data_IF_565228317460
#
_entry.id   IF_565228317460
#
_cell.length_a   1.000
_cell.length_b   1.000
_cell.length_c   1.000
_cell.angle_alpha   90.00
_cell.angle_beta   90.00
_cell.angle_gamma   90.00
#
_symmetry.space_group_name_H-M   'P 1'
#
loop_
_entity.id
_entity.type
_entity.pdbx_description
1 polymer ?
#
# COMPACT_ATOMS: atom_id res chain seq x y z
N UNK A 1 6.60 -31.08 16.91
CA UNK A 1 5.46 -30.78 16.63
C UNK A 1 5.81 -29.39 16.24
N UNK A 2 5.58 -28.44 17.11
CA UNK A 2 5.75 -26.98 17.61
C UNK A 2 7.00 -26.20 16.53
N UNK A 3 8.32 -26.84 16.76
CA UNK A 3 9.49 -26.27 16.54
C UNK A 3 9.72 -26.47 14.62
N UNK A 4 8.44 -27.62 14.22
CA UNK A 4 8.61 -27.39 13.04
C UNK A 4 7.70 -26.73 12.16
N UNK A 5 6.86 -26.00 12.63
CA UNK A 5 5.59 -25.05 12.28
C UNK A 5 6.43 -23.78 12.35
N UNK A 6 7.20 -23.50 13.46
CA UNK A 6 7.76 -22.03 13.52
C UNK A 6 8.66 -22.19 12.64
N UNK A 7 9.88 -22.93 11.99
CA UNK A 7 10.44 -23.46 11.17
C UNK A 7 9.64 -23.16 9.32
N UNK A 8 8.60 -23.83 9.54
CA UNK A 8 8.23 -23.74 8.20
C UNK A 8 7.49 -22.15 8.07
N UNK A 9 7.16 -21.51 9.27
CA UNK A 9 6.41 -20.50 9.50
C UNK A 9 7.98 -19.03 8.93
N UNK A 10 8.80 -19.18 9.87
CA UNK A 10 9.76 -18.07 9.24
C UNK A 10 10.39 -18.88 8.09
N UNK A 11 10.46 -19.54 7.70
CA UNK A 11 10.97 -19.51 5.83
C UNK A 11 9.70 -19.55 4.87
N UNK A 12 8.13 -19.08 5.11
CA UNK A 12 7.31 -18.80 4.24
C UNK A 12 7.50 -17.00 4.59
N UNK A 13 8.10 -16.42 5.60
CA UNK A 13 7.81 -14.95 5.66
C UNK A 13 9.31 -14.60 4.75
N UNK A 14 10.28 -15.62 5.43
CA UNK A 14 11.88 -15.46 4.29
C UNK A 14 11.25 -15.28 2.83
N UNK A 15 10.60 -16.19 2.49
CA UNK A 15 10.49 -15.77 0.56
C UNK A 15 9.03 -14.74 0.43
N UNK A 16 8.40 -14.79 1.78
CA UNK A 16 7.39 -13.47 1.53
C UNK A 16 8.05 -12.20 1.20
N UNK A 17 9.03 -11.68 1.99
CA UNK A 17 9.50 -11.14 2.21
C UNK A 17 10.64 -10.54 1.15
N UNK A 18 11.13 -11.15 0.40
CA UNK A 18 12.11 -11.66 -0.56
C UNK A 18 10.97 -11.23 -2.03
N UNK A 19 9.91 -11.78 -2.20
CA UNK A 19 8.94 -11.65 -3.42
C UNK A 19 8.42 -10.29 -3.52
N UNK A 20 8.37 -9.85 -2.34
CA UNK A 20 7.75 -8.25 -1.73
C UNK A 20 8.67 -7.12 -2.06
N UNK A 21 10.16 -7.70 -1.83
CA UNK A 21 11.51 -6.60 -1.79
C UNK A 21 11.25 -6.46 -3.96
N UNK A 22 11.28 -7.77 -4.15
CA UNK A 22 11.56 -8.09 -5.73
C UNK A 22 10.63 -7.05 -6.46
N UNK A 23 9.05 -6.95 -5.86
CA UNK A 23 7.75 -6.42 -6.60
C UNK A 23 7.97 -5.23 -6.13
N UNK A 24 8.49 -4.52 -5.35
CA UNK A 24 9.09 -2.98 -4.47
C UNK A 24 10.00 -2.64 -5.79
N UNK A 25 10.41 -3.27 -5.78
CA UNK A 25 12.10 -2.75 -7.00
C UNK A 25 11.16 -2.64 -8.39
N UNK A 26 10.96 -3.96 -8.74
CA UNK A 26 10.48 -3.77 -10.18
C UNK A 26 8.82 -2.79 -10.61
N UNK A 27 8.31 -2.15 -9.46
CA UNK A 27 7.62 -1.32 -9.42
C UNK A 27 8.28 -0.01 -9.17
N UNK A 28 9.28 0.57 -8.65
CA UNK A 28 9.82 1.47 -8.56
C UNK A 28 10.74 1.64 -10.17
N UNK A 29 10.99 0.79 -10.47
CA UNK A 29 11.58 0.84 -12.15
C UNK A 29 11.08 1.12 -13.10
N UNK A 30 9.65 0.52 -13.01
CA UNK A 30 8.58 0.56 -13.37
C UNK A 30 7.62 2.49 -13.70
N UNK A 31 7.62 2.60 -12.74
CA UNK A 31 7.11 4.26 -11.88
C UNK A 31 8.20 5.24 -12.71
N UNK A 32 9.83 4.97 -12.96
CA UNK A 32 10.97 5.59 -13.13
C UNK A 32 10.89 5.41 -14.67
N UNK A 33 10.17 4.73 -15.31
CA UNK A 33 9.97 4.77 -17.19
C UNK A 33 8.49 5.59 -17.26
N UNK A 34 7.93 5.33 -16.42
CA UNK A 34 6.42 5.87 -16.93
C UNK A 34 6.76 7.41 -16.59
N UNK A 35 7.71 7.79 -16.11
CA UNK A 35 7.74 9.38 -15.51
C UNK A 35 8.51 10.01 -16.75
N UNK A 36 9.98 9.09 -17.07
CA UNK A 36 10.92 9.54 -17.90
C UNK A 36 9.33 9.41 -19.53
N UNK A 37 8.93 8.86 -19.83
CA UNK A 37 7.85 8.38 -21.20
C UNK A 37 7.15 9.51 -20.77
N UNK A 38 6.46 9.64 -20.11
CA UNK A 38 5.75 10.94 -19.99
C UNK A 38 6.14 12.48 -20.27
N UNK A 39 7.56 13.01 -19.64
CA UNK A 39 8.61 13.72 -20.10
C UNK A 39 8.83 14.06 -21.55
N UNK A 40 9.77 12.89 -21.69
CA UNK A 40 10.10 13.04 -23.48
C UNK A 40 8.76 13.24 -24.34
N UNK A 41 7.57 12.70 -23.96
CA UNK A 41 6.63 12.49 -25.09
C UNK A 41 5.87 13.67 -25.20
N UNK A 42 6.17 15.18 -23.71
CA UNK A 42 5.14 15.96 -23.74
C UNK A 42 5.77 17.36 -24.29
N UNK A 43 5.18 17.74 -25.43
CA UNK A 43 5.81 18.84 -25.82
C UNK A 43 6.04 20.34 -25.09
N UNK A 44 6.82 20.97 -24.71
CA UNK A 44 6.72 21.80 -23.61
C UNK A 44 7.09 21.20 -22.34
N UNK A 45 7.14 20.30 -22.48
CA UNK A 45 7.19 19.24 -20.64
C UNK A 45 6.19 19.71 -19.93
N UNK A 46 5.05 19.87 -20.84
CA UNK A 46 3.83 19.72 -20.15
C UNK A 46 3.12 18.20 -20.18
N UNK A 47 3.16 17.43 -18.97
CA UNK A 47 2.89 16.29 -18.27
C UNK A 47 1.10 16.25 -18.38
N UNK A 48 0.42 15.78 -19.36
CA UNK A 48 -0.82 15.43 -18.97
C UNK A 48 -1.70 14.81 -17.51
N UNK A 49 -2.59 15.18 -16.81
CA UNK A 49 -3.06 15.00 -15.73
C UNK A 49 -3.31 13.56 -15.42
N UNK A 50 -4.10 13.36 -16.27
CA UNK A 50 -3.88 11.39 -16.56
C UNK A 50 -2.88 10.97 -16.30
N UNK A 51 -1.60 10.95 -16.92
CA UNK A 51 -0.07 10.37 -16.88
C UNK A 51 0.27 10.45 -15.29
N UNK A 52 -0.09 12.20 -14.74
CA UNK A 52 0.36 11.89 -13.60
C UNK A 52 -0.47 11.18 -12.90
N UNK A 53 -1.82 11.21 -12.57
CA UNK A 53 -2.31 10.59 -11.75
C UNK A 53 -2.16 8.90 -11.98
N UNK A 54 -1.78 8.42 -13.31
CA UNK A 54 -1.39 6.78 -12.90
C UNK A 54 0.08 6.35 -12.89
N UNK A 55 0.70 8.05 -12.26
CA UNK A 55 1.98 7.80 -11.45
C UNK A 55 1.94 7.83 -9.77
N UNK A 56 1.36 8.65 -9.62
CA UNK A 56 0.86 8.65 -8.44
C UNK A 56 -0.27 7.12 -7.67
N UNK A 57 -0.90 6.41 -8.66
CA UNK A 57 -1.15 5.18 -8.42
C UNK A 57 0.04 4.40 -8.01
N UNK A 58 0.69 4.40 -8.99
CA UNK A 58 1.78 3.56 -8.85
C UNK A 58 2.70 3.66 -7.69
N UNK A 59 3.16 4.63 -7.43
CA UNK A 59 3.89 5.53 -6.51
C UNK A 59 3.19 5.17 -4.72
N UNK A 60 1.99 5.10 -4.75
CA UNK A 60 0.53 4.75 -3.81
C UNK A 60 1.06 3.44 -3.75
N UNK A 61 1.06 2.82 -4.86
CA UNK A 61 1.39 1.04 -4.59
C UNK A 61 2.92 0.49 -4.03
N UNK A 62 3.70 1.41 -4.40
CA UNK A 62 5.13 1.02 -3.88
C UNK A 62 4.99 1.51 -2.94
N UNK A 63 4.25 2.16 -2.21
CA UNK A 63 3.88 2.90 -0.39
C UNK A 63 3.77 1.48 0.08
N UNK A 64 2.58 1.09 -0.34
CA UNK A 64 1.84 -0.11 0.14
C UNK A 64 2.92 -1.50 0.37
N UNK A 65 3.57 -1.34 -0.44
CA UNK A 65 4.60 -2.77 -0.51
C UNK A 65 6.05 -2.18 0.32
N UNK A 66 6.08 -0.63 0.71
CA UNK A 66 7.37 -0.44 1.65
C UNK A 66 6.54 -0.59 2.94
N UNK A 67 5.31 -0.34 3.41
CA UNK A 67 4.85 -0.52 4.62
C UNK A 67 4.29 -2.15 4.87
N UNK A 68 3.86 -2.62 3.98
CA UNK A 68 4.00 -4.26 4.42
C UNK A 68 5.45 -5.14 4.52
N UNK A 69 6.35 -4.46 3.84
CA UNK A 69 7.63 -5.01 4.26
C UNK A 69 8.09 -4.71 5.74
N UNK A 70 7.46 -3.37 6.19
CA UNK A 70 8.01 -3.23 7.50
C UNK A 70 6.68 -3.87 9.02
N UNK A 71 5.52 -4.32 8.07
CA UNK A 71 5.09 -4.81 8.84
C UNK A 71 5.38 -6.41 9.13
N UNK A 72 5.61 -7.13 8.07
CA UNK A 72 6.29 -8.49 8.14
C UNK A 72 7.96 -8.36 8.48
N UNK A 73 9.08 -7.36 7.85
CA UNK A 73 10.12 -7.30 9.38
C UNK A 73 9.82 -7.37 10.66
N UNK A 74 8.62 -6.59 10.98
CA UNK A 74 8.65 -6.53 12.66
C UNK A 74 8.18 -7.74 12.94
N UNK A 75 7.10 -8.50 12.33
CA UNK A 75 7.68 -10.66 12.77
C UNK A 75 8.81 -11.46 12.86
N UNK A 76 9.15 -11.04 12.08
CA UNK A 76 10.64 -11.44 11.77
C UNK A 76 11.55 -10.84 13.06
N UNK A 77 11.29 -10.00 13.92
CA UNK A 77 12.33 -9.34 14.67
C UNK A 77 11.69 -9.37 16.19
N UNK A 78 10.68 -9.41 16.25
CA UNK A 78 9.06 -9.21 17.50
C UNK A 78 8.26 -10.68 17.71
N UNK A 79 8.15 -11.45 16.56
CA UNK A 79 8.06 -12.78 16.60
C UNK A 79 6.27 -12.68 16.78
N UNK A 80 5.92 -11.28 16.27
CA UNK A 80 4.37 -11.02 16.62
C UNK A 80 4.25 -9.58 15.18
N UNK A 81 3.04 -9.62 14.63
CA UNK A 81 2.69 -9.24 13.94
C UNK A 81 1.78 -7.96 14.40
N UNK A 82 2.34 -6.47 14.45
CA UNK A 82 1.33 -5.66 15.32
C UNK A 82 0.14 -5.01 14.43
N UNK A 83 -0.80 -5.49 15.00
CA UNK A 83 -1.99 -5.44 14.38
C UNK A 83 -2.20 -3.76 13.72
N UNK A 84 -1.71 -2.56 14.73
CA UNK A 84 -2.18 -1.73 14.40
C UNK A 84 -1.14 -0.96 12.82
N UNK A 85 0.14 -2.03 12.15
CA UNK A 85 0.47 -1.83 11.25
C UNK A 85 -0.31 -2.53 10.17
N UNK A 86 -1.71 -3.46 10.14
CA UNK A 86 -2.45 -3.81 9.65
C UNK A 86 -3.35 -2.98 8.93
N UNK A 87 -3.41 -2.25 9.81
CA UNK A 87 -4.91 -1.41 10.02
C UNK A 87 -4.40 0.25 9.40
N UNK A 88 -3.34 0.69 9.57
CA UNK A 88 -2.50 1.01 8.80
C UNK A 88 -2.59 0.81 6.89
N UNK A 89 -1.85 -0.33 7.08
CA UNK A 89 -1.85 -0.50 5.73
C UNK A 89 -3.43 -0.34 4.55
N UNK A 90 -4.30 -0.79 5.69
CA UNK A 90 -5.63 -1.35 5.10
C UNK A 90 -6.27 0.87 4.81
N UNK A 91 -5.97 1.67 5.73
CA UNK A 91 -6.04 2.95 5.28
C UNK A 91 -5.50 3.42 4.47
N UNK A 92 -4.12 3.52 3.97
CA UNK A 92 -3.36 3.61 2.85
C UNK A 92 -3.61 3.58 1.99
N UNK A 93 -4.10 1.82 1.59
CA UNK A 93 -4.87 0.91 0.82
C UNK A 93 -6.38 1.53 -0.16
N UNK A 94 -6.95 2.10 1.48
CA UNK A 94 -8.41 3.03 1.05
C UNK A 94 -8.66 3.99 0.21
N UNK A 95 -7.25 4.70 0.98
CA UNK A 95 -6.92 6.09 0.45
C UNK A 95 -6.32 6.47 -0.45
N UNK A 96 -5.86 5.39 -1.14
CA UNK A 96 -5.38 5.20 -2.80
C UNK A 96 -6.50 4.64 -3.53
N UNK A 97 -7.64 4.17 -3.17
CA UNK A 97 -8.50 3.96 -3.92
C UNK A 97 -9.61 5.35 -3.87
N UNK A 98 -9.36 6.29 -2.84
CA UNK A 98 -10.40 7.50 -2.76
C UNK A 98 -9.56 8.48 -3.78
N UNK A 99 -8.13 8.33 -3.77
CA UNK A 99 -7.26 9.09 -4.39
C UNK A 99 -7.94 9.00 -5.83
N UNK A 100 -7.68 7.81 -6.29
CA UNK A 100 -8.27 7.93 -7.74
C UNK A 100 -9.46 7.41 -8.17
N UNK A 101 -10.75 7.56 -7.17
CA UNK A 101 -11.89 7.43 -8.20
C UNK A 101 -12.23 8.56 -8.67
N UNK A 102 -13.02 8.74 -9.50
CA UNK A 102 -13.85 9.56 -10.30
C UNK A 102 -15.10 10.00 -9.89
N UNK A 103 -15.24 11.04 -8.76
CA UNK A 103 -16.40 11.75 -8.01
C UNK A 103 -17.49 12.15 -8.78
N UNK A 104 -17.23 12.02 -9.94
CA UNK A 104 -18.40 12.49 -11.44
C UNK A 104 -19.14 11.36 -11.29
N UNK A 105 -18.90 10.20 -11.60
CA UNK A 105 -19.56 8.60 -11.80
C UNK A 105 -19.74 8.15 -10.95
N UNK A 106 -19.52 8.54 -9.88
CA UNK A 106 -19.50 7.89 -8.52
C UNK A 106 -20.82 7.77 -8.23
N UNK A 107 -21.73 6.49 -7.63
CA UNK A 107 -23.03 7.13 -6.65
C UNK A 107 -22.82 7.42 -5.42
N UNK A 108 -23.77 8.42 -5.04
CA UNK A 108 -23.60 9.14 -3.87
C UNK A 108 -23.60 8.14 -2.37
N UNK A 109 -24.09 6.58 -2.58
CA UNK A 109 -24.22 5.82 -1.82
C UNK A 109 -22.84 5.44 -1.62
N UNK A 110 -22.04 5.21 -2.50
CA UNK A 110 -20.91 4.13 -3.07
C UNK A 110 -19.94 5.40 -1.71
N UNK A 111 -19.86 6.58 -2.08
CA UNK A 111 -19.18 7.49 -1.23
C UNK A 111 -19.26 7.42 0.08
N UNK A 112 -20.54 7.47 0.84
CA UNK A 112 -21.07 7.26 1.79
C UNK A 112 -20.79 6.07 2.80
N UNK A 113 -20.75 4.69 1.84
CA UNK A 113 -20.07 3.57 1.98
C UNK A 113 -18.69 3.75 2.46
N UNK A 114 -18.04 4.46 1.32
CA UNK A 114 -16.43 4.23 1.56
C UNK A 114 -15.98 5.21 3.01
N UNK A 115 -16.84 6.47 3.07
CA UNK A 115 -16.80 7.46 4.19
C UNK A 115 -17.06 6.38 5.67
N UNK A 116 -17.69 5.59 5.78
CA UNK A 116 -18.19 4.88 6.86
C UNK A 116 -16.53 3.72 7.11
N UNK A 117 -16.65 3.28 6.20
CA UNK A 117 -15.45 2.63 6.21
C UNK A 117 -13.87 2.77 6.57
N UNK A 118 -13.52 3.83 6.15
CA UNK A 118 -12.46 5.27 6.66
C UNK A 118 -12.57 5.36 7.76
N UNK A 119 -14.03 5.71 8.27
CA UNK A 119 -13.93 6.31 9.59
C UNK A 119 -14.17 4.83 10.66
N UNK A 120 -14.29 3.83 10.18
CA UNK A 120 -14.49 3.12 10.87
C UNK A 120 -13.04 2.40 10.94
N UNK A 121 -12.30 2.64 10.01
CA UNK A 121 -10.39 1.78 10.01
C UNK A 121 -9.83 2.76 10.95
N UNK A 122 -10.14 4.34 10.87
CA UNK A 122 -9.65 5.74 11.22
C UNK A 122 -9.73 5.31 13.29
N UNK A 123 -11.09 4.81 13.83
CA UNK A 123 -11.51 4.82 15.32
C UNK A 123 -10.36 3.37 15.47
N UNK A 124 -10.54 2.37 14.72
CA UNK A 124 -9.83 1.04 14.74
C UNK A 124 -8.16 1.40 15.24
N UNK A 125 -7.81 2.07 14.41
CA UNK A 125 -6.56 2.87 14.11
C UNK A 125 -6.19 3.43 15.67
N UNK A 126 -6.73 4.34 15.66
CA UNK A 126 -6.83 4.96 17.38
C UNK A 126 -7.25 3.93 18.28
N UNK A 127 -7.70 3.81 18.60
CA UNK A 127 -8.09 2.74 19.45
C UNK A 127 -6.69 1.39 20.12
N UNK A 128 -6.03 0.79 18.57
CA UNK A 128 -5.13 0.19 18.81
C UNK A 128 -3.49 0.72 19.25
N UNK A 129 -3.53 2.11 18.59
CA UNK A 129 -2.38 2.99 18.89
C UNK A 129 -2.25 3.38 20.36
N UNK A 130 -3.75 3.65 21.16
CA UNK A 130 -3.59 4.03 22.50
C UNK A 130 -3.36 2.50 23.44
N UNK A 131 -3.84 1.27 23.22
CA UNK A 131 -3.74 0.22 23.96
C UNK A 131 -2.04 -0.18 24.11
N UNK A 132 -1.45 0.09 22.66
CA UNK A 132 0.35 -0.39 22.73
C UNK A 132 0.79 0.68 23.67
#
# INVERSE_FOLDING_TARGET
>A
MLSIIDRIERYIIYVLVFMLLISVLLGTIELGRAILAGIIAAPLFLVKTHTLFESFALFLVIVIGLELLKSIKSYLVHGSINPAFVIEVAIIALGNKLITLDLKSSPPEFLLGMASILLGLSITYFILKKAN
#
